data_IF_025336271904
#
_entry.id   IF_025336271904
#
_cell.length_a   1.000
_cell.length_b   1.000
_cell.length_c   1.000
_cell.angle_alpha   90.00
_cell.angle_beta   90.00
_cell.angle_gamma   90.00
#
_symmetry.space_group_name_H-M   'P 1'
#
loop_
_entity.id
_entity.type
_entity.pdbx_description
1 polymer ?
#
# COMPACT_ATOMS: atom_id res chain seq x y z
N UNK A 1 -61.06 -5.59 -36.43
CA UNK A 1 -61.40 -5.34 -35.44
C UNK A 1 -61.22 -4.63 -34.18
N UNK A 2 -60.97 -3.92 -33.67
CA UNK A 2 -59.83 -2.68 -32.71
C UNK A 2 -59.62 -3.49 -31.71
N UNK A 3 -58.58 -3.92 -31.33
CA UNK A 3 -58.06 -3.81 -29.68
C UNK A 3 -57.84 -2.57 -28.93
N UNK A 4 -58.59 -1.90 -28.56
CA UNK A 4 -58.61 -0.78 -27.84
C UNK A 4 -57.92 -1.21 -26.60
N UNK A 5 -56.68 -0.90 -26.47
CA UNK A 5 -55.67 -0.84 -25.06
C UNK A 5 -56.73 -0.04 -24.44
N UNK A 6 -57.65 -0.39 -22.91
CA UNK A 6 -58.61 -0.38 -22.71
C UNK A 6 -57.37 0.67 -21.39
N UNK A 7 -57.61 2.01 -21.68
CA UNK A 7 -56.94 2.98 -21.08
C UNK A 7 -56.82 3.10 -19.65
N UNK A 8 -57.53 2.46 -18.46
CA UNK A 8 -58.09 2.08 -17.27
C UNK A 8 -57.51 0.95 -16.22
N UNK A 9 -56.90 0.44 -16.93
CA UNK A 9 -56.34 -1.18 -16.02
C UNK A 9 -54.98 -0.76 -15.16
N UNK A 10 -55.52 -0.12 -13.99
CA UNK A 10 -54.30 -0.45 -13.63
C UNK A 10 -52.76 -1.43 -13.03
N UNK A 11 -52.10 -1.77 -13.77
CA UNK A 11 -50.97 -3.00 -14.45
C UNK A 11 -50.17 -3.08 -12.96
N UNK A 12 -50.13 -4.11 -11.99
CA UNK A 12 -49.63 -4.01 -11.24
C UNK A 12 -48.04 -3.73 -11.32
N UNK A 13 -47.22 -2.96 -10.53
CA UNK A 13 -46.18 -2.49 -10.65
C UNK A 13 -45.22 -3.70 -10.30
N UNK A 14 -44.21 -4.36 -11.12
CA UNK A 14 -43.70 -5.25 -10.92
C UNK A 14 -42.74 -4.67 -10.01
N UNK A 15 -42.91 -5.18 -8.66
CA UNK A 15 -41.84 -5.10 -7.60
C UNK A 15 -40.15 -5.72 -7.75
N UNK A 16 -39.91 -4.87 -8.06
CA UNK A 16 -38.16 -5.74 -8.51
C UNK A 16 -37.43 -6.16 -6.86
N UNK A 17 -37.05 -7.67 -7.72
CA UNK A 17 -36.61 -8.22 -6.62
C UNK A 17 -35.38 -7.58 -5.90
N UNK A 18 -34.65 -7.72 -4.74
CA UNK A 18 -34.33 -6.97 -4.20
C UNK A 18 -32.72 -7.86 -4.24
N UNK A 19 -33.34 -8.91 -4.28
CA UNK A 19 -32.29 -10.11 -4.38
C UNK A 19 -31.90 -10.19 -5.80
N UNK A 20 -32.21 -9.84 -6.67
CA UNK A 20 -32.32 -9.89 -8.26
C UNK A 20 -31.51 -8.54 -8.54
N UNK A 21 -31.64 -7.07 -8.04
CA UNK A 21 -31.01 -5.94 -8.11
C UNK A 21 -29.38 -6.22 -7.45
N UNK A 22 -28.98 -6.74 -6.46
CA UNK A 22 -27.75 -6.65 -5.34
C UNK A 22 -26.88 -7.83 -6.20
N UNK A 23 -26.33 -7.03 -7.31
CA UNK A 23 -25.11 -7.85 -7.86
C UNK A 23 -24.00 -9.01 -6.87
N UNK A 24 -24.24 -8.49 -6.07
CA UNK A 24 -23.40 -9.24 -4.75
C UNK A 24 -24.39 -10.74 -4.73
N UNK A 25 -25.86 -10.84 -4.32
CA UNK A 25 -26.60 -11.84 -3.94
C UNK A 25 -26.45 -12.43 -5.06
N UNK A 26 -26.74 -11.89 -6.62
CA UNK A 26 -26.39 -12.94 -8.05
C UNK A 26 -25.12 -13.67 -7.85
N UNK A 27 -24.35 -12.82 -7.95
CA UNK A 27 -23.16 -13.65 -7.76
C UNK A 27 -22.90 -15.15 -6.77
N UNK A 28 -23.40 -14.26 -5.26
CA UNK A 28 -23.35 -15.88 -4.52
C UNK A 28 -24.44 -17.02 -5.02
N UNK A 29 -25.81 -16.42 -5.29
CA UNK A 29 -26.34 -17.54 -5.91
C UNK A 29 -26.17 -18.30 -7.25
N UNK A 30 -25.37 -17.85 -7.67
CA UNK A 30 -24.60 -18.47 -8.85
C UNK A 30 -23.61 -19.53 -8.57
N UNK A 31 -22.85 -19.14 -7.47
CA UNK A 31 -21.63 -19.95 -6.88
C UNK A 31 -22.06 -20.65 -6.27
N UNK A 32 -23.56 -20.48 -5.61
CA UNK A 32 -24.14 -22.19 -4.87
C UNK A 32 -24.83 -22.94 -5.70
N UNK A 33 -25.26 -22.26 -6.81
CA UNK A 33 -25.88 -23.40 -7.78
C UNK A 33 -24.53 -23.89 -8.60
N UNK A 34 -23.69 -23.61 -8.70
CA UNK A 34 -22.29 -23.83 -9.65
C UNK A 34 -22.01 -25.18 -8.42
N UNK A 35 -21.59 -24.88 -7.47
CA UNK A 35 -20.85 -25.66 -6.14
C UNK A 35 -21.61 -26.86 -6.01
N UNK A 36 -22.94 -26.31 -5.80
CA UNK A 36 -24.14 -27.97 -5.14
C UNK A 36 -24.67 -28.70 -6.59
N UNK A 37 -24.84 -27.89 -7.27
CA UNK A 37 -25.46 -28.88 -8.42
C UNK A 37 -24.48 -28.96 -9.77
N UNK A 38 -23.27 -28.79 -10.01
CA UNK A 38 -22.11 -28.80 -11.07
C UNK A 38 -20.61 -29.35 -10.05
N UNK A 39 -20.84 -28.98 -8.82
CA UNK A 39 -19.46 -29.59 -8.20
C UNK A 39 -18.66 -28.38 -8.84
N UNK A 40 -16.63 -28.62 -8.23
CA UNK A 40 -16.24 -27.97 -8.33
C UNK A 40 -15.71 -28.06 -9.95
N UNK A 41 -16.91 -27.30 -11.19
CA UNK A 41 -16.06 -26.96 -12.68
C UNK A 41 -14.59 -26.17 -12.40
N UNK A 42 -13.81 -27.43 -13.65
CA UNK A 42 -12.26 -27.60 -13.65
C UNK A 42 -12.39 -26.14 -14.41
N UNK A 43 -12.99 -25.14 -14.77
CA UNK A 43 -12.61 -24.07 -15.32
C UNK A 43 -12.80 -22.65 -15.58
N UNK A 44 -13.68 -22.55 -13.97
CA UNK A 44 -14.63 -21.25 -13.95
C UNK A 44 -13.75 -20.99 -12.32
N UNK A 45 -13.20 -19.98 -12.12
CA UNK A 45 -13.20 -19.27 -10.93
C UNK A 45 -14.26 -18.83 -9.71
N UNK A 46 -14.53 -19.33 -8.95
CA UNK A 46 -15.64 -18.68 -7.90
C UNK A 46 -14.88 -17.54 -7.46
N UNK A 47 -16.10 -16.65 -7.42
CA UNK A 47 -15.66 -15.02 -6.38
C UNK A 47 -14.99 -15.05 -5.34
N UNK A 48 -15.01 -15.89 -4.71
CA UNK A 48 -14.00 -16.46 -3.28
C UNK A 48 -11.98 -16.59 -3.87
N UNK A 49 -12.87 -17.07 -5.05
CA UNK A 49 -11.03 -17.24 -5.75
C UNK A 49 -10.71 -16.52 -6.36
N UNK A 50 -11.21 -15.66 -7.08
CA UNK A 50 -11.00 -14.33 -7.35
C UNK A 50 -10.47 -12.76 -6.42
N UNK A 51 -11.51 -13.12 -5.35
CA UNK A 51 -11.22 -12.20 -4.08
C UNK A 51 -9.96 -12.33 -3.43
N UNK A 52 -9.67 -13.57 -3.05
CA UNK A 52 -8.05 -14.09 -2.53
C UNK A 52 -7.47 -14.21 -3.46
N UNK A 53 -7.18 -14.26 -4.66
CA UNK A 53 -6.09 -13.85 -6.05
C UNK A 53 -5.42 -12.57 -6.00
N UNK A 54 -7.30 -11.30 -5.64
CA UNK A 54 -7.17 -10.32 -5.49
C UNK A 54 -6.08 -9.39 -4.38
N UNK A 55 -6.91 -10.49 -3.12
CA UNK A 55 -5.76 -10.00 -1.76
C UNK A 55 -4.53 -10.12 -1.75
N UNK A 56 -4.45 -11.44 -2.80
CA UNK A 56 -2.87 -11.86 -2.76
C UNK A 56 -2.16 -10.89 -3.35
N UNK A 57 -2.05 -9.93 -4.83
CA UNK A 57 -2.14 -9.49 -5.32
C UNK A 57 -1.73 -8.00 -4.64
N UNK A 58 -2.94 -7.20 -3.73
CA UNK A 58 -2.76 -6.21 -3.02
C UNK A 58 -1.75 -6.45 -1.65
N UNK A 59 -1.65 -7.30 -1.23
CA UNK A 59 -0.48 -8.14 -0.35
C UNK A 59 0.70 -7.92 -0.99
N UNK A 60 0.87 -8.07 -2.22
CA UNK A 60 2.39 -7.90 -2.55
C UNK A 60 2.50 -6.49 -3.34
N UNK A 61 1.17 -5.94 -3.71
CA UNK A 61 1.94 -4.84 -3.84
C UNK A 61 2.11 -3.61 -2.51
N UNK A 62 2.06 -3.71 -1.21
CA UNK A 62 1.64 -2.88 -0.34
C UNK A 62 2.80 -3.63 0.25
N UNK A 63 3.69 -4.66 0.16
CA UNK A 63 4.75 -4.94 0.52
C UNK A 63 6.20 -4.72 -0.24
N UNK A 64 5.54 -4.67 -1.63
CA UNK A 64 7.01 -3.72 -2.36
C UNK A 64 6.84 -2.18 -2.12
N UNK A 65 5.70 -1.50 -2.19
CA UNK A 65 5.50 -0.06 -1.88
C UNK A 65 6.45 -0.06 0.09
N UNK A 66 6.49 -1.22 0.92
CA UNK A 66 6.87 -0.78 2.32
C UNK A 66 8.14 -1.16 2.01
N UNK A 67 8.83 -1.94 1.14
CA UNK A 67 10.31 -2.01 0.48
C UNK A 67 11.28 -0.49 -0.03
N UNK A 68 9.85 -0.09 -1.05
CA UNK A 68 10.40 1.41 -1.19
C UNK A 68 10.34 2.47 -0.78
N UNK A 69 9.38 1.88 0.18
CA UNK A 69 9.69 3.45 1.62
C UNK A 69 10.77 2.87 2.75
N UNK A 70 11.30 1.77 2.77
CA UNK A 70 12.52 1.81 3.76
C UNK A 70 13.99 1.97 3.31
N UNK A 71 13.50 2.07 1.46
CA UNK A 71 15.00 2.35 0.49
C UNK A 71 15.33 3.88 0.79
N UNK A 72 13.89 4.67 0.32
CA UNK A 72 14.35 5.85 0.21
C UNK A 72 14.77 6.48 1.70
N UNK A 73 14.29 5.75 3.03
CA UNK A 73 14.87 5.88 4.38
C UNK A 73 16.54 5.95 4.74
N UNK A 74 16.85 5.15 4.26
CA UNK A 74 17.77 4.48 4.20
C UNK A 74 18.62 5.66 3.61
N UNK A 75 18.81 5.55 2.00
CA UNK A 75 19.14 6.97 1.36
C UNK A 75 19.11 8.16 2.01
N UNK A 76 17.82 8.68 2.46
CA UNK A 76 18.16 9.63 3.42
C UNK A 76 19.20 9.89 4.38
N UNK A 77 18.78 8.85 5.63
CA UNK A 77 19.94 8.63 6.40
C UNK A 77 21.49 8.34 6.30
N UNK A 78 21.90 7.87 4.71
CA UNK A 78 23.44 8.21 4.31
C UNK A 78 23.43 9.57 3.82
N UNK A 79 22.34 9.90 3.47
CA UNK A 79 22.75 11.34 2.81
C UNK A 79 23.12 12.89 4.00
N UNK A 80 22.21 12.15 5.45
CA UNK A 80 22.39 12.56 6.64
C UNK A 80 23.85 12.57 7.15
N UNK A 81 24.49 11.58 7.10
CA UNK A 81 25.55 10.76 7.83
C UNK A 81 26.75 11.53 6.86
N UNK A 82 26.47 11.76 5.91
CA UNK A 82 27.90 12.07 4.80
C UNK A 82 27.54 13.41 4.90
N UNK A 83 26.64 14.20 5.30
CA UNK A 83 26.82 15.72 5.47
C UNK A 83 27.17 15.85 6.91
N UNK A 84 27.09 15.27 7.95
CA UNK A 84 28.04 15.53 9.27
C UNK A 84 29.05 14.98 9.16
N UNK A 85 29.34 13.85 8.20
CA UNK A 85 31.42 13.65 8.03
C UNK A 85 31.84 14.64 7.54
N UNK A 86 31.58 15.76 7.06
CA UNK A 86 31.84 17.16 6.18
C UNK A 86 31.78 17.84 6.94
N UNK A 87 30.62 17.99 7.54
CA UNK A 87 30.86 19.12 8.53
C UNK A 87 32.07 18.89 10.22
N UNK A 88 31.99 17.71 10.35
CA UNK A 88 33.49 17.14 11.17
C UNK A 88 34.66 17.70 10.68
N UNK A 89 34.48 17.28 9.76
CA UNK A 89 36.14 17.53 8.70
C UNK A 89 36.01 18.92 8.68
N UNK A 90 35.22 19.84 8.38
CA UNK A 90 35.28 21.22 8.56
C UNK A 90 35.18 22.20 9.91
N UNK A 91 35.08 21.12 10.46
CA UNK A 91 35.35 21.43 12.44
C UNK A 91 36.56 21.25 12.46
N UNK A 92 37.09 20.24 11.99
CA UNK A 92 38.39 19.73 12.31
C UNK A 92 39.91 20.65 12.02
N UNK A 93 39.09 20.74 10.28
CA UNK A 93 40.21 21.52 9.73
C UNK A 93 40.56 22.84 11.01
N UNK A 94 39.20 23.68 11.23
CA UNK A 94 39.34 25.35 11.71
C UNK A 94 40.25 24.94 13.44
N UNK A 95 41.40 25.61 13.29
CA UNK A 95 41.90 25.77 14.73
C UNK A 95 41.48 26.10 15.70
N UNK A 96 40.78 27.47 15.24
CA UNK A 96 40.10 27.75 16.34
C UNK A 96 38.84 26.49 17.29
N UNK A 97 38.53 25.40 17.20
CA UNK A 97 38.02 24.42 17.37
C UNK A 97 38.52 23.48 18.08
N UNK A 98 39.51 23.69 18.36
CA UNK A 98 40.75 22.96 19.22
C UNK A 98 40.40 23.16 20.08
N UNK A 99 39.78 22.97 21.57
CA UNK A 99 39.70 23.70 22.82
C UNK A 99 41.30 23.69 23.36
N UNK A 100 41.08 25.34 23.73
CA UNK A 100 42.21 25.77 24.31
C UNK A 100 43.10 25.08 25.06
N UNK A 101 42.44 23.92 26.16
CA UNK A 101 43.67 23.07 26.78
C UNK A 101 44.44 21.93 26.31
N UNK A 102 44.14 21.48 24.99
CA UNK A 102 44.73 20.84 23.90
C UNK A 102 45.91 22.29 23.34
N UNK A 103 45.39 22.91 23.17
CA UNK A 103 46.55 24.34 22.47
C UNK A 103 47.42 24.36 23.60
N UNK A 104 47.31 24.68 24.80
CA UNK A 104 47.98 24.97 25.94
C UNK A 104 49.06 23.82 25.89
N UNK A 105 48.57 22.42 25.87
CA UNK A 105 49.28 21.13 26.70
C UNK A 105 50.14 20.80 25.51
N UNK A 106 50.08 21.09 24.07
CA UNK A 106 51.14 21.11 22.95
C UNK A 106 51.87 22.03 22.73
N UNK A 107 51.69 23.54 23.72
CA UNK A 107 52.89 24.71 24.05
C UNK A 107 53.67 23.98 24.95
N UNK A 108 53.00 23.68 26.11
CA UNK A 108 54.01 23.23 27.26
C UNK A 108 54.97 22.46 26.84
N UNK A 109 54.67 21.23 26.04
CA UNK A 109 55.14 19.87 25.03
C UNK A 109 56.49 21.02 24.09
N UNK A 110 56.24 21.64 23.80
CA UNK A 110 57.36 22.73 23.30
C UNK A 110 58.32 23.15 23.51
N UNK A 111 58.29 23.47 24.65
CA UNK A 111 58.75 24.75 26.06
C UNK A 111 59.99 23.42 26.90
N UNK A 112 59.53 22.10 26.93
CA UNK A 112 59.91 21.56 27.83
C UNK A 112 61.06 19.91 27.14
N UNK A 113 61.16 20.70 25.92
CA UNK A 113 62.72 20.02 25.08
C UNK A 113 63.36 21.42 25.37
#
# INVERSE_FOLDING_TARGET
MMNEKQPELIQPKKVVNPLLESSAHRGLLKELLLTHKWGMWPGERSELQKVLEQRRVERHREQELSVSELETKLRKQKRRLLAYELEEMRRTENPQNVPEFMRVRENLRRFQL
#
